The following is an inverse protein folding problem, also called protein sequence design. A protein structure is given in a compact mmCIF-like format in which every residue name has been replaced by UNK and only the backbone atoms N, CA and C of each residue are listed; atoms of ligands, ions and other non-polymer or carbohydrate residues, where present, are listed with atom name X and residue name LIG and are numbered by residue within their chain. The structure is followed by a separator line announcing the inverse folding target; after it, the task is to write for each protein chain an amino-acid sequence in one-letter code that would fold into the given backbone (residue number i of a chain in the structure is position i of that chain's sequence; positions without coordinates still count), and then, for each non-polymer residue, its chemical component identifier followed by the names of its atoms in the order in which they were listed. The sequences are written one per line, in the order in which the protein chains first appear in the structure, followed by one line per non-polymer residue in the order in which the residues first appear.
data_IF_285765920266
#
_entry.id   IF_285765920266
#
_cell.length_a   1.000
_cell.length_b   1.000
_cell.length_c   1.000
_cell.angle_alpha   90.00
_cell.angle_beta   90.00
_cell.angle_gamma   90.00
#
_symmetry.space_group_name_H-M   'P 1'
#
loop_
_entity.id
_entity.type
_entity.pdbx_description
1 polymer ?
#
# COMPACT_ATOMS: atom_id res chain seq x y z
N UNK A 1 51.73 -7.61 -51.85
CA UNK A 1 52.87 -6.55 -51.13
C UNK A 1 51.83 -5.60 -50.34
N UNK A 2 51.95 -5.44 -49.37
CA UNK A 2 52.32 -5.62 -48.14
C UNK A 2 50.88 -5.43 -46.88
N UNK A 3 51.12 -6.52 -45.74
CA UNK A 3 50.82 -6.28 -44.50
C UNK A 3 50.47 -4.80 -43.54
N UNK A 4 49.64 -3.92 -43.18
CA UNK A 4 49.52 -3.74 -41.86
C UNK A 4 47.72 -3.33 -41.66
N UNK A 5 47.43 -4.13 -41.00
CA UNK A 5 46.89 -4.15 -39.40
C UNK A 5 46.62 -2.70 -38.96
N UNK A 6 45.70 -2.40 -38.31
CA UNK A 6 44.98 -1.61 -37.56
C UNK A 6 43.77 -2.17 -36.90
N UNK A 7 43.74 -3.11 -35.61
CA UNK A 7 42.51 -3.42 -35.47
C UNK A 7 42.11 -1.92 -34.29
N UNK A 8 41.11 -1.12 -34.59
CA UNK A 8 40.38 -0.14 -33.86
C UNK A 8 39.20 -0.58 -32.84
N UNK A 9 39.48 -1.84 -31.49
CA UNK A 9 38.95 -1.91 -30.60
C UNK A 9 38.35 -0.71 -29.94
N UNK A 10 37.49 -0.07 -30.26
CA UNK A 10 36.94 0.64 -29.91
C UNK A 10 36.31 0.36 -28.11
N UNK A 11 36.73 0.15 -27.10
CA UNK A 11 36.70 -0.02 -25.78
C UNK A 11 36.27 1.07 -25.34
N UNK A 12 35.59 1.46 -24.35
CA UNK A 12 35.03 2.08 -23.61
C UNK A 12 34.03 3.49 -23.90
N UNK A 13 32.68 3.59 -23.57
CA UNK A 13 32.26 2.75 -22.23
C UNK A 13 31.10 2.90 -22.46
N UNK A 14 29.93 1.77 -22.86
CA UNK A 14 28.29 2.24 -22.79
C UNK A 14 28.29 2.28 -20.77
N UNK A 15 27.58 3.13 -20.54
CA UNK A 15 27.84 3.38 -18.73
C UNK A 15 26.26 2.68 -19.52
N UNK A 16 25.20 1.80 -18.55
CA UNK A 16 24.61 1.00 -18.47
C UNK A 16 23.96 1.82 -17.20
N UNK A 17 23.80 2.81 -17.88
CA UNK A 17 22.34 3.57 -16.92
C UNK A 17 21.25 2.11 -16.28
N UNK A 18 21.71 1.69 -15.21
CA UNK A 18 20.80 0.63 -14.81
C UNK A 18 19.68 1.94 -14.03
N UNK A 19 18.65 2.17 -14.97
CA UNK A 19 17.52 2.83 -14.35
C UNK A 19 17.03 1.53 -13.04
N UNK A 20 17.08 1.40 -11.96
CA UNK A 20 16.45 1.09 -10.68
C UNK A 20 14.92 1.27 -11.21
N UNK A 21 14.02 1.03 -12.18
CA UNK A 21 12.55 0.38 -12.20
C UNK A 21 12.33 -0.37 -11.03
N UNK A 22 12.09 0.50 -9.96
CA UNK A 22 11.42 -0.42 -8.75
C UNK A 22 10.21 -1.03 -8.94
N UNK A 23 10.39 -2.76 -9.05
CA UNK A 23 9.46 -3.17 -9.66
C UNK A 23 7.85 -2.92 -8.82
N UNK A 24 6.79 -2.62 -9.96
CA UNK A 24 5.69 -2.87 -9.41
C UNK A 24 5.18 -3.80 -8.73
N UNK A 25 5.77 -3.86 -7.69
CA UNK A 25 4.83 -4.88 -6.64
C UNK A 25 3.68 -3.98 -6.24
N UNK A 26 2.52 -4.77 -6.37
CA UNK A 26 1.46 -3.65 -5.86
C UNK A 26 0.98 -4.24 -4.30
N UNK A 27 2.37 -3.02 -3.68
CA UNK A 27 1.79 -3.41 -2.04
C UNK A 27 0.25 -3.20 -1.35
N UNK A 28 0.38 -4.09 -0.29
CA UNK A 28 -0.91 -4.55 -0.07
C UNK A 28 -1.10 -3.50 1.30
N UNK A 29 -1.07 -1.82 0.77
CA UNK A 29 -1.46 -0.92 2.32
C UNK A 29 -2.60 0.24 1.68
N UNK A 30 -2.72 1.06 2.79
CA UNK A 30 -4.09 1.68 2.62
C UNK A 30 -3.26 2.80 2.10
N UNK A 31 -2.38 3.51 2.60
CA UNK A 31 -1.41 4.85 2.63
C UNK A 31 -0.45 4.11 1.36
N UNK A 32 -0.12 5.16 0.19
CA UNK A 32 1.04 4.90 -0.57
C UNK A 32 2.51 5.30 0.16
N UNK A 33 1.67 6.26 0.67
CA UNK A 33 3.04 7.63 1.18
C UNK A 33 3.15 7.01 3.04
N UNK A 34 4.42 7.40 3.50
CA UNK A 34 4.76 7.11 5.04
C UNK A 34 4.25 8.52 5.53
N UNK A 35 3.67 8.88 6.69
CA UNK A 35 2.96 10.08 7.08
C UNK A 35 4.19 10.89 7.73
N UNK A 36 4.96 9.98 8.09
CA UNK A 36 5.94 10.71 8.87
C UNK A 36 7.04 10.86 7.83
N UNK A 37 7.65 10.32 7.31
CA UNK A 37 9.24 11.00 6.11
C UNK A 37 8.15 11.11 4.32
N UNK A 38 7.08 10.50 3.92
CA UNK A 38 6.59 11.05 3.03
C UNK A 38 7.44 10.33 2.22
N UNK A 39 8.20 8.75 2.07
CA UNK A 39 9.01 7.81 1.43
C UNK A 39 7.70 6.62 1.38
N UNK A 40 8.01 6.11 0.58
CA UNK A 40 7.25 4.80 0.00
C UNK A 40 6.71 3.88 1.22
N UNK A 41 5.68 3.55 1.46
CA UNK A 41 4.87 2.69 2.47
C UNK A 41 5.19 1.08 2.49
N UNK A 42 5.60 0.68 3.73
CA UNK A 42 5.94 -0.62 3.42
C UNK A 42 4.95 -1.54 4.42
N UNK A 43 4.14 -2.86 3.40
CA UNK A 43 3.41 -3.95 4.34
C UNK A 43 4.06 -3.82 5.97
N UNK A 44 5.26 -3.96 5.99
CA UNK A 44 5.70 -4.97 7.12
C UNK A 44 5.33 -3.78 8.46
N UNK A 45 5.52 -2.25 8.41
CA UNK A 45 5.32 -1.33 9.36
C UNK A 45 4.34 -0.79 9.47
N UNK A 46 3.15 -0.79 10.50
CA UNK A 46 1.93 -0.75 10.43
C UNK A 46 1.78 -0.38 11.77
N UNK A 47 0.48 0.43 12.16
CA UNK A 47 -0.52 0.92 13.50
C UNK A 47 -1.47 0.84 12.84
N UNK A 48 -2.30 0.88 13.78
CA UNK A 48 -4.01 1.13 13.89
C UNK A 48 -3.99 2.56 14.67
N UNK A 49 -5.35 3.02 13.88
CA UNK A 49 -5.31 4.73 13.93
C UNK A 49 -7.26 4.58 13.49
N UNK A 50 -7.82 4.95 13.92
CA UNK A 50 -9.10 5.40 13.96
C UNK A 50 -9.78 4.00 13.38
N UNK A 51 -9.40 2.69 13.56
CA UNK A 51 -10.16 1.81 13.40
C UNK A 51 -9.74 1.05 12.21
N UNK A 52 -8.16 1.89 11.60
CA UNK A 52 -7.84 1.80 10.50
C UNK A 52 -6.19 1.25 10.41
N UNK A 53 -5.66 0.34 9.51
CA UNK A 53 -4.38 0.63 9.19
C UNK A 53 -3.93 2.03 8.70
N UNK A 54 -2.57 1.83 9.21
CA UNK A 54 -1.74 3.24 8.74
C UNK A 54 0.29 2.76 8.57
N UNK A 55 0.39 2.87 7.33
CA UNK A 55 1.71 2.24 6.98
C UNK A 55 2.80 2.85 6.83
N UNK A 56 3.40 2.31 7.04
CA UNK A 56 5.01 3.49 7.37
C UNK A 56 6.21 2.89 6.76
N UNK A 57 7.37 3.42 6.31
CA UNK A 57 8.46 2.63 5.82
C UNK A 57 9.43 2.27 6.90
N UNK A 58 8.81 2.79 8.31
CA UNK A 58 10.39 1.81 8.79
C UNK A 58 9.46 1.75 10.53
N UNK A 59 9.96 0.84 11.53
CA UNK A 59 9.21 1.05 12.86
C UNK A 59 9.95 2.26 13.76
N UNK A 60 10.94 3.13 13.01
CA UNK A 60 10.91 4.69 13.87
C UNK A 60 10.20 5.67 13.29
N UNK A 61 9.03 5.33 12.52
CA UNK A 61 8.01 6.86 11.91
C UNK A 61 7.21 6.19 12.57
N UNK A 62 6.47 4.46 13.17
CA UNK A 62 5.62 4.41 14.13
C UNK A 62 5.63 5.18 15.47
N UNK A 63 7.17 5.39 16.15
CA UNK A 63 6.80 5.91 17.26
C UNK A 63 6.95 7.32 17.33
N UNK A 64 6.92 8.07 16.19
CA UNK A 64 6.88 9.53 15.61
C UNK A 64 5.75 9.91 15.41
N UNK A 65 4.57 9.00 14.76
CA UNK A 65 3.63 8.94 14.36
C UNK A 65 2.51 9.23 15.76
N UNK A 66 3.14 8.23 16.55
CA UNK A 66 1.89 7.91 17.95
C UNK A 66 2.64 9.38 18.58
N UNK A 67 2.78 9.77 18.57
CA UNK A 67 3.12 11.42 19.32
C UNK A 67 2.08 12.30 18.63
N UNK A 68 1.83 12.55 17.68
CA UNK A 68 0.79 13.27 16.73
C UNK A 68 0.06 12.62 15.68
N UNK A 69 -1.09 11.55 15.64
CA UNK A 69 -1.50 10.91 15.18
C UNK A 69 -2.27 11.87 13.76
N UNK A 70 -2.62 12.51 14.02
CA UNK A 70 -3.89 13.68 13.44
C UNK A 70 -2.94 14.51 12.39
N UNK A 71 -1.82 14.62 13.44
CA UNK A 71 -1.07 16.10 12.48
C UNK A 71 -0.03 15.17 11.18
N UNK A 72 0.18 14.10 11.67
CA UNK A 72 1.41 13.27 10.86
C UNK A 72 0.48 13.13 9.65
N UNK A 73 -1.37 12.36 10.16
CA UNK A 73 -2.43 12.10 8.58
C UNK A 73 -2.33 13.35 7.58
N UNK A 74 -2.72 14.40 8.34
CA UNK A 74 -3.02 15.58 7.99
C UNK A 74 -1.61 16.07 6.37
N UNK A 75 -0.56 15.30 6.77
CA UNK A 75 0.60 15.64 5.98
C UNK A 75 0.58 14.68 4.16
N UNK A 76 -0.62 13.85 4.69
CA UNK A 76 -0.73 12.72 3.55
C UNK A 76 -1.66 13.54 2.36
N UNK A 77 -1.56 12.99 1.20
CA UNK A 77 -2.22 13.14 0.17
C UNK A 77 -3.59 12.96 0.79
N UNK A 78 -4.64 13.74 -0.26
CA UNK A 78 -5.78 13.13 0.03
C UNK A 78 -6.34 12.30 -0.13
N UNK A 79 -5.66 11.33 -1.35
CA UNK A 79 -5.79 10.05 -1.34
C UNK A 79 -5.13 9.00 -0.47
N UNK A 80 -4.10 9.29 0.30
CA UNK A 80 -3.72 8.41 1.24
C UNK A 80 -4.58 8.28 2.66
N UNK A 81 -4.83 9.82 2.55
CA UNK A 81 -6.08 10.10 3.85
C UNK A 81 -7.46 9.84 3.73
N UNK A 82 -7.91 9.78 2.66
CA UNK A 82 -8.84 9.10 2.85
C UNK A 82 -9.08 7.35 2.47
N UNK A 83 -7.92 6.67 1.77
CA UNK A 83 -7.45 5.05 2.41
C UNK A 83 -7.08 5.02 3.95
N UNK A 84 -6.85 5.56 4.59
CA UNK A 84 -6.54 5.21 6.09
C UNK A 84 -8.44 5.81 6.66
N UNK A 85 -9.01 6.03 5.93
CA UNK A 85 -10.52 6.05 6.56
C UNK A 85 -11.25 4.75 6.62
N UNK A 86 -11.44 4.60 7.97
CA UNK A 86 -13.04 3.26 7.86
C UNK A 86 -13.62 3.74 7.15
N UNK A 87 -14.47 2.77 6.32
CA UNK A 87 -15.55 2.91 5.46
C UNK A 87 -16.68 2.83 6.72
N UNK A 88 -17.93 3.62 6.62
CA UNK A 88 -18.97 4.20 7.35
C UNK A 88 -19.98 3.45 6.88
N UNK A 89 -20.05 2.84 5.37
CA UNK A 89 -21.40 2.11 4.48
C UNK A 89 -20.56 0.92 4.10
N UNK A 90 -21.60 0.12 4.32
CA UNK A 90 -21.29 -1.91 3.81
C UNK A 90 -20.90 -1.65 2.67
N UNK A 91 -20.01 -2.47 2.45
CA UNK A 91 -19.69 -2.66 1.05
C UNK A 91 -20.78 -3.92 -0.22
N UNK A 92 -21.45 -4.34 1.01
CA UNK A 92 -22.05 -5.64 0.34
C UNK A 92 -24.00 -4.85 -0.03
N UNK A 93 -24.18 -4.05 1.23
CA UNK A 93 -25.41 -3.68 1.20
C UNK A 93 -25.95 -2.30 0.89
N UNK A 94 -24.70 -1.35 1.10
CA UNK A 94 -24.56 0.18 1.36
C UNK A 94 -25.88 0.33 2.41
N UNK A 95 -25.19 -0.08 3.70
CA UNK A 95 -26.44 0.21 4.79
C UNK A 95 -25.28 1.18 5.52
N UNK A 96 -25.44 2.02 6.15
CA UNK A 96 -24.92 2.34 7.53
C UNK A 96 -24.19 1.76 8.28
N UNK A 97 -22.54 1.40 8.69
CA UNK A 97 -22.28 0.53 9.78
C UNK A 97 -22.65 1.89 11.08
N UNK A 98 -22.53 0.88 12.00
CA UNK A 98 -23.31 1.50 13.46
C UNK A 98 -22.28 0.79 14.26
N UNK A 99 -21.82 -0.95 13.73
CA UNK A 99 -21.21 -1.40 14.72
C UNK A 99 -20.03 -2.01 13.78
N UNK A 100 -18.77 -1.58 14.56
CA UNK A 100 -17.37 -1.74 13.54
C UNK A 100 -16.64 -3.36 14.45
N UNK A 101 -17.46 -4.12 15.16
CA UNK A 101 -16.93 -5.37 15.67
C UNK A 101 -17.05 -6.65 14.63
N UNK A 102 -17.71 -6.40 13.29
CA UNK A 102 -17.32 -6.85 12.10
C UNK A 102 -16.53 -6.34 11.07
N UNK A 103 -15.87 -7.30 11.05
CA UNK A 103 -14.18 -6.86 9.86
C UNK A 103 -13.74 -7.77 8.97
N UNK A 104 -12.94 -7.67 7.93
CA UNK A 104 -11.96 -8.52 7.78
C UNK A 104 -10.65 -7.52 6.82
N UNK A 105 -9.71 -8.22 7.05
CA UNK A 105 -8.79 -7.52 6.61
C UNK A 105 -8.63 -7.49 4.57
N UNK A 106 -8.87 -6.64 4.23
CA UNK A 106 -8.54 -6.91 2.68
C UNK A 106 -7.87 -5.79 2.05
N UNK A 107 -7.02 -6.01 1.13
CA UNK A 107 -6.23 -4.78 0.36
C UNK A 107 -5.18 -3.58 1.36
N UNK A 108 -5.05 -4.61 2.85
CA UNK A 108 -4.19 -3.62 3.44
C UNK A 108 -5.25 -3.07 4.23
N UNK A 109 -6.32 -2.94 4.20
CA UNK A 109 -7.32 -2.43 5.07
C UNK A 109 -8.20 -3.19 5.90
N UNK A 110 -8.96 -2.73 7.17
CA UNK A 110 -9.99 -3.27 7.71
C UNK A 110 -10.88 -2.86 6.41
N UNK A 111 -11.83 -3.23 6.53
CA UNK A 111 -12.86 -3.40 5.71
C UNK A 111 -14.57 -3.66 6.52
N UNK A 112 -15.14 -3.25 7.08
CA UNK A 112 -16.15 -3.18 8.36
C UNK A 112 -17.53 -3.00 7.14
N UNK A 113 -17.94 -4.14 8.07
CA UNK A 113 -19.63 -4.72 7.63
C UNK A 113 -20.85 -4.48 8.79
N UNK A 114 -22.57 -4.23 8.24
CA UNK A 114 -23.19 -3.99 9.34
C UNK A 114 -23.65 -5.23 9.83
N UNK A 115 -23.56 -6.19 8.86
CA UNK A 115 -24.03 -7.81 9.71
C UNK A 115 -22.89 -8.83 8.84
N UNK A 116 -23.16 -10.06 9.82
CA UNK A 116 -22.61 -11.63 9.50
C UNK A 116 -22.27 -11.93 7.99
N UNK A 117 -23.79 -12.53 7.79
CA UNK A 117 -23.87 -12.08 6.65
C UNK A 117 -23.24 -11.15 5.14
N UNK A 118 -23.46 -10.33 5.49
CA UNK A 118 -21.86 -9.12 4.65
C UNK A 118 -20.57 -9.88 4.60
N UNK A 119 -19.91 -10.36 5.84
CA UNK A 119 -18.95 -10.91 5.99
C UNK A 119 -18.72 -12.12 5.13
N UNK A 120 -19.48 -12.98 5.39
CA UNK A 120 -19.56 -14.25 4.45
C UNK A 120 -19.51 -14.05 2.73
N UNK A 121 -20.76 -13.27 2.56
CA UNK A 121 -21.03 -12.46 1.19
C UNK A 121 -19.48 -11.88 0.51
N UNK A 122 -18.76 -11.19 1.55
CA UNK A 122 -17.12 -10.49 0.86
C UNK A 122 -16.39 -11.72 0.90
N UNK A 123 -16.50 -12.74 1.72
CA UNK A 123 -15.14 -13.83 2.03
C UNK A 123 -15.33 -15.06 0.90
N UNK A 124 -16.53 -14.97 0.03
CA UNK A 124 -17.00 -15.78 -0.94
C UNK A 124 -16.13 -14.99 -2.33
N UNK A 125 -17.01 -13.78 -2.49
CA UNK A 125 -16.66 -12.83 -3.69
C UNK A 125 -14.73 -13.15 -3.34
N UNK A 126 -14.20 -12.60 -2.60
CA UNK A 126 -13.10 -12.25 -2.62
C UNK A 126 -12.34 -13.76 -3.23
N UNK A 127 -12.95 -15.08 -2.84
CA UNK A 127 -12.22 -15.98 -2.89
C UNK A 127 -12.46 -16.95 -4.33
N UNK A 128 -14.01 -16.46 -4.77
CA UNK A 128 -14.02 -16.30 -6.55
C UNK A 128 -13.17 -15.71 -7.50
N UNK A 129 -12.97 -14.06 -7.03
CA UNK A 129 -11.77 -13.63 -7.58
C UNK A 129 -10.25 -14.29 -7.86
N UNK A 130 -10.43 -14.79 -6.91
CA UNK A 130 -8.59 -15.38 -6.60
C UNK A 130 -8.21 -16.86 -6.99
N UNK A 131 -10.08 -16.81 -7.44
CA UNK A 131 -9.61 -18.59 -8.37
C UNK A 131 -9.91 -18.14 -9.89
N UNK A 132 -10.35 -16.87 -10.16
CA UNK A 132 -10.29 -16.54 -11.83
C UNK A 132 -11.22 -17.43 -12.70
N UNK A 133 -12.67 -17.65 -11.96
CA UNK A 133 -13.93 -17.69 -12.46
C UNK A 133 -14.30 -16.72 -12.81
#
# INVERSE_FOLDING_TARGET
MRKVSIIIFVLMALTIATASASDGVKQNVTNKRCPVMNSAASEKFRTEYNGQYVYFCCQGCIKMFEKDPAGYIAKLSKEDQDAVKANEVCPVTDDKITDRTRWVEHEGRKVYFCCDGCVDTFKQKIAEKKSGI
#
